data_IF_519425119273
#
_entry.id   IF_519425119273
#
_cell.length_a   1.000
_cell.length_b   1.000
_cell.length_c   1.000
_cell.angle_alpha   90.00
_cell.angle_beta   90.00
_cell.angle_gamma   90.00
#
_symmetry.space_group_name_H-M   'P 1'
#
loop_
_entity.id
_entity.type
_entity.pdbx_description
1 polymer ?
#
# COMPACT_ATOMS: atom_id res chain seq x y z
N UNK A 1 -31.16 -13.95 26.79
CA UNK A 1 -30.55 -13.78 25.95
C UNK A 1 -29.24 -13.95 25.76
N UNK A 2 -28.97 -14.36 24.40
CA UNK A 2 -27.76 -15.34 23.90
C UNK A 2 -26.82 -14.17 23.39
N UNK A 3 -25.86 -13.53 23.57
CA UNK A 3 -24.59 -12.22 23.49
C UNK A 3 -24.11 -13.27 22.57
N UNK A 4 -23.97 -13.31 20.83
CA UNK A 4 -22.91 -14.44 20.12
C UNK A 4 -22.14 -12.92 20.00
N UNK A 5 -20.64 -13.34 20.52
CA UNK A 5 -19.57 -12.80 19.99
C UNK A 5 -18.74 -13.21 18.75
N UNK A 6 -18.86 -12.32 17.98
CA UNK A 6 -18.47 -12.57 16.63
C UNK A 6 -16.65 -12.49 17.11
N UNK A 7 -16.12 -13.29 17.28
CA UNK A 7 -14.72 -12.58 17.00
C UNK A 7 -14.38 -13.15 15.69
N UNK A 8 -13.95 -12.45 15.22
CA UNK A 8 -13.29 -12.19 13.64
C UNK A 8 -11.95 -13.01 13.60
N UNK A 9 -12.08 -14.55 13.32
CA UNK A 9 -10.18 -15.35 13.10
C UNK A 9 -9.69 -14.74 11.68
N UNK A 10 -8.32 -13.73 11.68
CA UNK A 10 -7.78 -14.14 11.05
C UNK A 10 -7.53 -14.72 9.60
N UNK A 11 -8.05 -16.35 10.03
CA UNK A 11 -7.66 -17.52 9.03
C UNK A 11 -9.22 -17.47 7.65
N UNK A 12 -10.55 -15.93 8.45
CA UNK A 12 -11.34 -16.21 6.90
C UNK A 12 -10.50 -15.19 5.81
N UNK A 13 -9.76 -14.49 5.74
CA UNK A 13 -9.50 -13.46 4.97
C UNK A 13 -8.90 -14.52 3.92
N UNK A 14 -8.66 -15.46 3.89
CA UNK A 14 -7.73 -15.84 3.07
C UNK A 14 -8.67 -16.98 2.46
N UNK A 15 -9.79 -17.81 3.04
CA UNK A 15 -11.09 -18.39 2.28
C UNK A 15 -11.48 -17.61 1.41
N UNK A 16 -11.86 -16.42 2.02
CA UNK A 16 -12.41 -15.49 1.16
C UNK A 16 -11.94 -15.03 -0.13
N UNK A 17 -10.69 -14.78 -0.51
CA UNK A 17 -9.82 -14.64 -1.50
C UNK A 17 -10.06 -15.76 -2.57
N UNK A 18 -9.74 -17.40 -1.84
CA UNK A 18 -10.34 -18.90 -2.99
C UNK A 18 -11.70 -18.51 -3.32
N UNK A 19 -12.82 -17.78 -2.83
CA UNK A 19 -14.31 -17.91 -3.18
C UNK A 19 -13.97 -16.85 -4.16
N UNK A 20 -13.16 -15.66 -4.15
CA UNK A 20 -13.32 -14.25 -4.77
C UNK A 20 -12.95 -14.88 -6.26
N UNK A 21 -11.68 -15.78 -5.76
CA UNK A 21 -11.00 -16.14 -7.57
C UNK A 21 -11.83 -17.54 -8.37
N UNK A 22 -12.80 -18.15 -7.76
CA UNK A 22 -13.32 -19.13 -8.25
C UNK A 22 -14.37 -18.51 -8.59
N UNK A 23 -15.01 -17.40 -8.00
CA UNK A 23 -16.60 -16.72 -8.70
C UNK A 23 -15.58 -15.79 -10.35
N UNK A 24 -14.89 -15.60 -10.13
CA UNK A 24 -14.17 -14.69 -10.91
C UNK A 24 -13.77 -15.46 -12.29
N UNK A 25 -13.43 -16.71 -11.94
CA UNK A 25 -13.05 -18.25 -13.25
C UNK A 25 -14.26 -18.66 -13.42
N UNK A 26 -15.19 -18.88 -12.47
CA UNK A 26 -17.09 -19.12 -13.43
C UNK A 26 -17.61 -17.93 -13.83
N UNK A 27 -16.47 -17.03 -14.41
CA UNK A 27 -17.07 -15.78 -15.15
C UNK A 27 -18.38 -14.64 -14.10
N UNK A 28 -18.44 -14.59 -12.90
CA UNK A 28 -19.37 -14.16 -12.27
C UNK A 28 -18.72 -12.65 -11.89
N UNK A 29 -19.88 -11.80 -12.10
CA UNK A 29 -19.80 -10.45 -11.90
C UNK A 29 -19.71 -10.03 -10.38
N UNK A 30 -18.62 -9.99 -9.94
CA UNK A 30 -18.59 -9.33 -8.48
C UNK A 30 -19.19 -7.94 -8.52
N UNK A 31 -20.21 -7.89 -7.42
CA UNK A 31 -20.58 -6.39 -7.26
C UNK A 31 -19.19 -5.22 -6.86
N UNK A 32 -19.43 -3.78 -7.17
CA UNK A 32 -18.64 -2.94 -6.55
C UNK A 32 -18.50 -3.42 -5.19
N UNK A 33 -19.40 -3.28 -4.46
CA UNK A 33 -18.77 -3.32 -2.45
C UNK A 33 -18.31 -4.82 -2.96
N UNK A 34 -18.71 -5.95 -3.54
CA UNK A 34 -17.72 -7.27 -3.24
C UNK A 34 -16.04 -7.18 -3.74
N UNK A 35 -15.73 -6.15 -4.95
CA UNK A 35 -15.12 -5.96 -5.48
C UNK A 35 -13.42 -5.21 -4.50
N UNK A 36 -14.84 -3.87 -4.23
CA UNK A 36 -14.32 -2.78 -3.21
C UNK A 36 -13.54 -3.84 -2.21
N UNK A 37 -14.30 -4.69 -1.17
CA UNK A 37 -14.03 -5.61 -0.20
C UNK A 37 -12.55 -6.25 -0.10
N UNK A 38 -12.83 -7.14 -1.49
CA UNK A 38 -11.85 -8.29 -2.03
C UNK A 38 -10.13 -6.63 -1.83
N UNK A 39 -10.58 -5.75 -2.54
CA UNK A 39 -9.33 -5.35 -2.45
C UNK A 39 -8.69 -4.77 -1.13
N UNK A 40 -9.56 -4.39 -0.59
CA UNK A 40 -8.96 -4.09 0.80
C UNK A 40 -8.28 -4.76 1.82
N UNK A 41 -9.16 -6.21 1.74
CA UNK A 41 -9.31 -7.24 2.38
C UNK A 41 -7.91 -7.72 1.72
N UNK A 42 -6.34 -7.83 0.54
CA UNK A 42 -5.71 -8.20 -0.23
C UNK A 42 -4.36 -6.95 0.53
N UNK A 43 -4.96 -6.23 0.53
CA UNK A 43 -4.33 -4.51 1.44
C UNK A 43 -3.69 -5.38 3.10
N UNK A 44 -4.34 -5.99 3.57
CA UNK A 44 -4.58 -6.40 5.14
C UNK A 44 -3.99 -7.61 5.14
N UNK A 45 -3.76 -8.22 4.31
CA UNK A 45 -3.52 -9.97 4.85
C UNK A 45 -3.86 -10.38 3.75
N UNK A 46 -3.56 -9.62 2.41
CA UNK A 46 -2.91 -11.28 1.32
C UNK A 46 -1.11 -10.73 1.07
N UNK A 47 -0.87 -11.74 0.59
CA UNK A 47 1.03 -12.49 0.36
C UNK A 47 0.87 -11.53 -1.03
N UNK A 48 2.22 -12.10 -1.27
CA UNK A 48 2.48 -11.45 -2.64
C UNK A 48 1.59 -12.16 -4.13
N UNK A 49 1.68 -13.51 -3.71
CA UNK A 49 0.63 -14.57 -4.43
C UNK A 49 -0.36 -14.66 -4.62
N UNK A 50 -1.41 -13.86 -3.61
CA UNK A 50 -2.87 -13.45 -3.58
C UNK A 50 -2.94 -12.43 -4.49
N UNK A 51 -1.93 -11.52 -4.65
CA UNK A 51 -2.06 -10.10 -5.40
C UNK A 51 -1.40 -10.67 -6.55
N UNK A 52 -0.98 -11.55 -7.00
CA UNK A 52 -0.72 -11.58 -8.46
C UNK A 52 -1.60 -12.76 -8.78
N UNK A 53 -2.47 -13.53 -8.12
CA UNK A 53 -3.99 -14.17 -8.47
C UNK A 53 -4.97 -13.43 -8.86
N UNK A 54 -5.12 -12.34 -7.65
CA UNK A 54 -6.06 -11.10 -8.06
C UNK A 54 -5.65 -10.48 -9.70
N UNK A 55 -4.63 -10.20 -9.62
CA UNK A 55 -4.10 -9.06 -11.10
C UNK A 55 -5.35 -9.20 -12.46
N UNK A 56 -5.08 -10.61 -12.27
CA UNK A 56 -6.49 -10.67 -13.56
C UNK A 56 -7.89 -9.98 -13.82
N UNK A 57 -7.83 -10.51 -12.37
CA UNK A 57 -9.66 -9.70 -12.29
C UNK A 57 -9.83 -8.33 -12.27
N UNK A 58 -8.18 -7.83 -11.29
CA UNK A 58 -8.28 -5.93 -11.04
C UNK A 58 -8.20 -5.53 -12.23
N UNK A 59 -7.28 -6.34 -13.12
CA UNK A 59 -6.91 -5.75 -14.84
C UNK A 59 -8.23 -4.93 -15.81
N UNK A 60 -9.25 -6.71 -15.73
CA UNK A 60 -10.24 -6.34 -16.32
C UNK A 60 -11.59 -5.31 -15.35
N UNK A 61 -11.77 -5.01 -14.27
CA UNK A 61 -12.32 -4.34 -13.52
C UNK A 61 -12.01 -2.78 -13.66
N UNK A 62 -10.54 -2.52 -14.08
CA UNK A 62 -9.59 -1.30 -13.95
C UNK A 62 -9.92 -1.04 -14.98
N UNK A 63 -10.27 -1.65 -16.68
CA UNK A 63 -10.52 -1.08 -17.66
C UNK A 63 -11.71 -0.88 -18.06
N UNK A 64 -12.48 -1.43 -17.41
CA UNK A 64 -13.68 -0.81 -17.17
C UNK A 64 -14.63 0.36 -16.23
N UNK A 65 -13.63 0.60 -15.22
CA UNK A 65 -14.25 1.77 -14.18
C UNK A 65 -12.94 2.63 -14.12
N UNK A 66 -11.55 2.15 -14.21
CA UNK A 66 -10.61 3.36 -13.53
C UNK A 66 -10.73 3.47 -12.54
N UNK A 67 -11.05 2.96 -11.46
CA UNK A 67 -10.81 2.92 -10.06
C UNK A 67 -9.62 2.89 -9.61
N UNK A 68 -9.86 3.26 -8.42
CA UNK A 68 -8.42 3.58 -7.72
C UNK A 68 -7.98 2.64 -7.11
N UNK A 69 -8.73 1.78 -6.39
CA UNK A 69 -8.95 0.41 -5.49
C UNK A 69 -8.04 -0.34 -6.60
N UNK A 70 -8.78 -0.59 -7.53
CA UNK A 70 -8.05 -1.87 -8.15
C UNK A 70 -6.20 -0.91 -8.93
N UNK A 71 -6.11 0.27 -9.37
CA UNK A 71 -4.93 0.94 -9.74
C UNK A 71 -4.33 0.39 -8.82
N UNK A 72 -4.41 0.44 -7.57
CA UNK A 72 -3.46 0.49 -5.93
C UNK A 72 -3.25 -1.11 -6.64
N UNK A 73 -3.68 -2.34 -6.36
CA UNK A 73 -4.02 -3.93 -6.35
C UNK A 73 -2.62 -3.91 -7.87
N UNK A 74 -2.99 -3.73 -8.81
CA UNK A 74 -2.60 -3.68 -10.34
C UNK A 74 -0.74 -2.59 -9.59
N UNK A 75 -0.93 -1.92 -9.23
CA UNK A 75 0.37 -1.50 -9.38
C UNK A 75 1.22 -2.21 -7.95
N UNK A 76 0.89 -2.66 -7.16
CA UNK A 76 1.74 -3.80 -6.54
C UNK A 76 2.20 -5.21 -7.00
N UNK A 77 0.78 -5.73 -7.98
CA UNK A 77 1.28 -6.87 -8.49
C UNK A 77 2.03 -6.36 -9.65
N UNK A 78 2.48 -5.23 -10.30
CA UNK A 78 3.57 -4.81 -11.24
C UNK A 78 4.97 -4.72 -10.88
N UNK A 79 4.87 -4.24 -9.59
CA UNK A 79 6.16 -3.82 -9.00
C UNK A 79 6.52 -4.80 -8.52
N UNK A 80 5.82 -6.61 -7.75
CA UNK A 80 6.07 -7.66 -7.32
C UNK A 80 7.31 -8.27 -8.61
N UNK A 81 6.01 -8.46 -9.30
CA UNK A 81 6.66 -8.38 -11.08
C UNK A 81 7.78 -8.25 -11.60
N UNK A 82 8.11 -7.02 -11.28
CA UNK A 82 9.16 -6.19 -11.77
C UNK A 82 9.01 -5.61 -12.90
N UNK A 83 7.51 -5.48 -13.23
CA UNK A 83 7.20 -4.85 -14.71
C UNK A 83 7.07 -3.96 -14.56
N UNK A 84 8.11 -3.00 -15.12
CA UNK A 84 8.31 -1.39 -14.76
C UNK A 84 7.61 -0.48 -15.51
N UNK A 85 7.50 -1.05 -17.34
CA UNK A 85 6.46 -0.58 -17.48
C UNK A 85 5.20 -0.30 -17.37
N UNK A 86 4.33 -1.70 -17.01
CA UNK A 86 3.28 -1.45 -16.46
C UNK A 86 3.14 -0.52 -15.01
N UNK A 87 4.10 -0.81 -13.94
CA UNK A 87 3.73 0.20 -12.85
C UNK A 87 4.10 1.15 -13.14
N UNK A 88 4.75 2.04 -13.57
CA UNK A 88 4.77 3.32 -14.06
C UNK A 88 3.47 3.90 -14.86
N UNK A 89 3.40 3.17 -15.87
CA UNK A 89 2.22 3.69 -16.35
C UNK A 89 1.03 3.36 -15.63
N UNK A 90 0.58 2.83 -14.52
CA UNK A 90 -0.31 2.52 -13.25
C UNK A 90 -0.64 3.59 -12.45
N UNK A 91 0.94 3.87 -12.23
CA UNK A 91 1.16 4.70 -10.99
C UNK A 91 0.53 5.88 -11.57
N UNK A 92 1.07 6.91 -13.32
CA UNK A 92 1.22 7.80 -13.64
C UNK A 92 -0.42 7.86 -13.81
N UNK A 93 -0.69 7.13 -14.82
CA UNK A 93 -2.44 7.03 -14.70
C UNK A 93 -3.20 7.97 -13.43
N UNK A 94 -3.18 6.99 -12.39
CA UNK A 94 -3.83 7.20 -11.49
C UNK A 94 -3.46 8.38 -10.83
N UNK A 95 -1.86 8.94 -10.53
CA UNK A 95 -1.54 10.53 -10.31
C UNK A 95 -2.56 11.42 -11.03
N UNK A 96 -2.69 11.39 -12.01
CA UNK A 96 -3.23 12.65 -13.27
C UNK A 96 -4.52 12.98 -12.61
N UNK A 97 -5.26 11.82 -12.34
CA UNK A 97 -6.83 11.55 -11.61
C UNK A 97 -7.27 11.93 -10.19
N UNK A 98 -6.72 11.17 -9.35
CA UNK A 98 -6.63 11.42 -8.04
C UNK A 98 -5.85 10.29 -7.33
N UNK A 99 -4.46 10.90 -6.81
CA UNK A 99 -3.45 10.41 -5.88
C UNK A 99 -3.60 10.34 -4.60
N UNK A 100 -3.70 8.68 -4.15
CA UNK A 100 -4.09 7.90 -3.09
C UNK A 100 -2.51 7.62 -2.51
N UNK A 101 -2.75 7.53 -1.18
CA UNK A 101 -1.69 6.97 -0.54
C UNK A 101 -0.83 5.72 -0.86
N UNK A 102 -1.62 4.74 -1.23
CA UNK A 102 -0.91 3.47 -1.65
C UNK A 102 -0.07 3.29 -2.30
N UNK A 103 -0.35 4.37 -3.80
CA UNK A 103 -0.08 4.40 -5.12
C UNK A 103 1.33 5.57 -4.36
N UNK A 104 1.12 5.90 -3.62
CA UNK A 104 2.30 6.91 -3.03
C UNK A 104 3.53 5.95 -2.80
N UNK A 105 2.89 4.98 -1.65
CA UNK A 105 3.36 4.06 -0.75
C UNK A 105 4.14 3.02 -2.23
N UNK A 106 3.56 2.43 -2.62
CA UNK A 106 3.93 1.78 -3.66
C UNK A 106 5.48 2.14 -4.97
N UNK A 107 5.27 3.40 -5.20
CA UNK A 107 6.31 4.24 -5.62
C UNK A 107 7.42 4.38 -4.33
N UNK A 108 7.09 4.57 -3.34
CA UNK A 108 8.59 4.60 -2.27
C UNK A 108 9.18 3.34 -2.22
N UNK A 109 8.22 2.22 -1.85
CA UNK A 109 8.90 0.74 -2.30
C UNK A 109 9.84 0.72 -3.12
N UNK A 110 9.33 0.62 -4.38
CA UNK A 110 10.04 0.37 -5.64
C UNK A 110 11.19 1.20 -5.56
N UNK A 111 11.33 2.44 -5.18
CA UNK A 111 12.73 3.21 -4.78
C UNK A 111 13.70 3.00 -4.05
N UNK A 112 13.24 2.23 -2.79
CA UNK A 112 13.42 1.39 -1.62
C UNK A 112 14.06 0.28 -2.37
N UNK A 113 13.64 -0.63 -2.88
CA UNK A 113 14.10 -2.06 -3.69
C UNK A 113 15.10 -1.69 -4.15
N UNK A 114 15.28 -0.31 -5.12
CA UNK A 114 16.39 0.39 -5.73
C UNK A 114 17.35 0.48 -5.42
N UNK A 115 17.66 0.67 -3.79
CA UNK A 115 18.28 1.41 -3.04
C UNK A 115 18.49 2.64 -3.21
N UNK A 116 17.45 3.09 -3.50
CA UNK A 116 17.09 4.98 -4.08
C UNK A 116 16.25 5.32 -2.59
N UNK A 117 17.02 5.43 -1.35
CA UNK A 117 16.39 6.19 -0.15
C UNK A 117 15.64 7.56 -0.16
N UNK A 118 16.74 8.63 -0.91
CA UNK A 118 16.51 9.82 -1.42
C UNK A 118 14.82 10.00 -2.21
N UNK A 119 14.53 9.36 -2.81
CA UNK A 119 13.37 9.33 -3.96
C UNK A 119 12.26 8.38 -3.11
N UNK A 120 12.78 7.12 -2.08
CA UNK A 120 11.85 6.73 -1.41
C UNK A 120 11.15 7.46 -0.18
N UNK A 121 11.92 8.36 -0.15
CA UNK A 121 11.80 8.70 1.41
C UNK A 121 10.65 9.83 1.02
N UNK A 122 10.60 10.65 -0.35
CA UNK A 122 9.63 11.55 -1.08
C UNK A 122 8.39 11.18 -1.42
N UNK A 123 8.13 9.80 -1.66
CA UNK A 123 6.66 9.00 -1.95
C UNK A 123 6.89 8.56 -0.70
N UNK A 124 6.93 8.43 0.60
CA UNK A 124 7.02 7.96 1.88
C UNK A 124 6.14 9.68 2.34
N UNK A 125 6.66 10.18 2.34
CA UNK A 125 6.00 11.52 2.72
C UNK A 125 4.88 11.99 2.11
N UNK A 126 4.61 11.81 0.61
CA UNK A 126 3.15 11.81 0.30
C UNK A 126 2.39 11.41 0.51
N UNK A 127 2.73 9.52 1.02
CA UNK A 127 1.70 8.71 1.09
C UNK A 127 1.23 9.01 2.57
N UNK A 128 2.23 9.95 3.50
CA UNK A 128 1.94 9.94 5.07
C UNK A 128 0.81 10.89 5.18
N UNK A 129 1.47 12.23 4.25
CA UNK A 129 0.93 13.45 4.96
C UNK A 129 0.13 14.54 3.48
N UNK A 130 -0.13 13.98 2.25
CA UNK A 130 0.05 15.00 1.18
C UNK A 130 -1.22 14.34 0.63
N UNK A 131 -1.63 12.55 0.78
CA UNK A 131 -2.33 11.97 0.02
C UNK A 131 -3.48 10.87 0.85
N UNK A 132 -4.39 10.53 0.32
CA UNK A 132 -5.80 10.11 1.35
C UNK A 132 -5.69 8.15 0.87
N UNK A 133 -5.89 8.07 1.75
CA UNK A 133 -5.87 6.47 1.60
C UNK A 133 -7.55 5.99 0.90
N UNK A 134 -6.86 5.09 0.33
CA UNK A 134 -8.25 4.28 -0.11
C UNK A 134 -8.90 2.83 -0.07
N UNK A 135 -7.80 1.87 0.43
CA UNK A 135 -7.87 0.84 0.77
C UNK A 135 -7.59 0.59 2.41
N UNK A 136 -6.60 1.02 2.56
CA UNK A 136 -5.36 1.05 4.10
C UNK A 136 -5.22 2.34 4.96
N UNK A 137 -6.16 2.82 5.50
CA UNK A 137 -5.84 4.03 6.15
C UNK A 137 -3.66 3.49 6.93
N UNK A 138 -3.54 2.41 7.43
CA UNK A 138 -2.36 2.40 7.85
C UNK A 138 -1.30 3.06 6.91
N UNK A 139 -1.44 2.75 5.69
CA UNK A 139 -0.52 2.90 4.56
C UNK A 139 -0.37 4.94 4.40
N UNK A 140 -1.38 5.66 5.12
CA UNK A 140 -1.41 6.95 5.26
C UNK A 140 -0.94 7.34 6.68
N UNK A 141 -0.38 6.37 7.25
CA UNK A 141 -0.02 6.13 8.89
C UNK A 141 1.42 5.67 9.27
N UNK A 142 0.77 4.96 10.52
CA UNK A 142 2.19 4.20 10.79
C UNK A 142 3.28 3.67 10.18
N UNK A 143 2.27 2.60 8.43
CA UNK A 143 3.16 2.06 7.24
C UNK A 143 4.18 2.73 7.05
N UNK A 144 3.88 3.98 6.46
CA UNK A 144 4.73 5.32 6.06
C UNK A 144 5.51 5.68 6.86
N UNK A 145 4.82 6.00 7.75
CA UNK A 145 6.33 6.59 8.81
C UNK A 145 7.72 6.18 9.03
N UNK A 146 7.08 4.79 9.05
CA UNK A 146 8.32 3.24 9.38
C UNK A 146 9.04 3.34 8.58
N UNK A 147 8.65 3.53 7.06
CA UNK A 147 9.26 3.46 6.03
C UNK A 147 10.25 4.74 6.06
N UNK A 148 9.43 5.97 6.18
CA UNK A 148 10.22 7.09 6.33
C UNK A 148 11.50 7.03 6.83
N UNK A 149 11.54 6.77 8.54
CA UNK A 149 12.26 6.76 9.46
C UNK A 149 13.41 5.73 8.83
N UNK A 150 13.12 4.16 8.03
CA UNK A 150 14.09 3.26 7.68
C UNK A 150 14.89 4.40 6.61
N UNK A 151 14.22 4.94 5.57
CA UNK A 151 14.68 5.36 4.41
C UNK A 151 15.89 6.92 5.02
N UNK A 152 15.20 7.46 6.18
CA UNK A 152 16.64 8.63 6.83
C UNK A 152 17.24 8.04 7.75
N UNK A 153 17.60 6.99 8.44
CA UNK A 153 18.68 6.45 8.97
C UNK A 153 19.45 5.43 7.81
N UNK A 154 19.20 5.12 6.70
CA UNK A 154 19.96 4.63 5.38
C UNK A 154 20.55 6.28 4.45
N UNK A 155 19.65 7.12 5.03
CA UNK A 155 20.81 7.94 4.16
C UNK A 155 21.69 8.84 5.18
N UNK A 156 21.57 8.75 6.88
CA UNK A 156 22.73 9.01 7.55
C UNK A 156 23.99 7.98 7.42
N UNK A 157 23.35 7.31 7.32
CA UNK A 157 24.34 5.82 7.12
C UNK A 157 25.74 5.82 6.10
N UNK A 158 24.75 6.72 5.07
CA UNK A 158 25.88 6.48 3.69
C UNK A 158 27.26 7.36 3.76
N UNK A 159 28.31 6.66 3.53
CA UNK A 159 29.80 7.64 3.58
C UNK A 159 29.91 8.94 3.30
N UNK A 160 28.79 9.51 1.98
CA UNK A 160 29.26 10.63 1.82
C UNK A 160 28.35 11.97 2.48
N UNK A 161 27.68 11.58 3.52
CA UNK A 161 27.30 12.12 4.74
C UNK A 161 28.14 12.63 5.69
N UNK A 162 28.39 14.26 5.52
CA UNK A 162 28.87 14.29 6.63
C UNK A 162 27.75 14.61 8.06
N UNK A 163 29.02 14.37 9.32
CA UNK A 163 28.90 14.12 10.90
C UNK A 163 27.55 14.79 11.23
N UNK A 164 27.40 16.45 10.81
CA UNK A 164 25.79 16.94 11.21
C UNK A 164 25.22 16.94 10.51
N UNK A 165 24.89 16.67 9.47
CA UNK A 165 24.31 16.20 8.26
C UNK A 165 23.51 14.85 8.84
N UNK A 166 24.20 13.71 9.21
CA UNK A 166 23.86 13.02 9.85
C UNK A 166 23.16 12.65 11.11
N UNK A 167 23.34 13.58 11.57
CA UNK A 167 22.87 13.91 13.27
C UNK A 167 21.20 14.22 13.17
N UNK A 168 21.29 15.33 11.75
CA UNK A 168 20.10 16.08 11.71
C UNK A 168 19.00 14.88 11.09
N UNK A 169 19.46 13.98 10.06
CA UNK A 169 19.02 12.68 9.60
C UNK A 169 18.11 11.82 10.49
N UNK A 170 19.02 11.38 11.50
CA UNK A 170 18.84 10.64 12.43
C UNK A 170 17.75 10.88 13.41
N UNK A 171 18.04 12.21 13.94
CA UNK A 171 16.77 13.07 14.67
C UNK A 171 15.39 12.68 13.78
N UNK A 172 15.10 13.08 12.47
CA UNK A 172 14.15 12.81 11.53
C UNK A 172 13.73 11.49 11.72
N UNK A 173 14.66 10.72 12.02
CA UNK A 173 14.19 9.56 11.64
C UNK A 173 13.58 8.89 13.14
N UNK A 174 14.18 9.41 13.99
CA UNK A 174 13.27 9.10 15.40
C UNK A 174 11.95 9.92 15.54
N UNK A 175 11.84 11.32 14.75
CA UNK A 175 10.29 11.99 14.95
C UNK A 175 9.35 10.77 14.61
N UNK A 176 10.14 10.23 12.95
CA UNK A 176 8.72 9.32 12.58
C UNK A 176 8.36 8.70 13.21
N UNK A 177 9.53 7.21 13.95
CA UNK A 177 9.23 6.21 15.02
C UNK A 177 8.11 6.69 15.66
N UNK A 178 8.88 8.11 16.84
CA UNK A 178 7.57 8.53 17.76
C UNK A 178 6.20 8.99 16.95
N UNK A 179 6.08 9.41 16.11
CA UNK A 179 4.98 9.41 15.35
C UNK A 179 4.17 8.28 14.98
N UNK A 180 4.71 7.36 14.21
CA UNK A 180 4.27 6.04 14.17
C UNK A 180 3.95 5.30 15.65
N UNK A 181 4.47 5.33 16.85
CA UNK A 181 3.88 4.17 18.05
C UNK A 181 2.81 5.16 18.36
N UNK A 182 3.05 6.64 18.42
CA UNK A 182 1.45 7.05 19.09
C UNK A 182 0.69 7.27 18.02
N UNK A 183 0.89 6.71 16.86
CA UNK A 183 -0.10 6.82 15.67
C UNK A 183 -1.73 5.96 16.05
N UNK A 184 -2.47 6.08 16.25
CA UNK A 184 -4.22 5.73 16.73
C UNK A 184 -4.77 5.31 15.28
N UNK A 185 -5.65 4.37 15.24
CA UNK A 185 -6.62 4.42 13.94
C UNK A 185 -7.66 5.49 14.74
N UNK A 186 -8.18 6.28 13.96
CA UNK A 186 -9.06 7.51 13.72
C UNK A 186 -10.73 6.54 14.16
N UNK A 187 -10.97 7.00 15.33
CA UNK A 187 -12.34 6.43 16.01
C UNK A 187 -13.41 6.80 15.06
N UNK A 188 -13.59 7.15 13.92
CA UNK A 188 -14.68 7.10 12.53
C UNK A 188 -14.02 7.03 11.65
N UNK A 189 -14.35 5.63 11.11
CA UNK A 189 -14.41 5.78 9.23
C UNK A 189 -15.42 4.78 8.95
#
# INVERSE_FOLDING_TARGET
>A
DIDILHHPHTMHAKRDFAMFEKAFRENHVLSEKITRMYARELYKCGDEEDFLRAADYFSLHYEAHADAESACILAHAARIQNSVDDFFSICLKDMCSSSCSEICYELGQYYRERQNPQEASLWFYNAAFETQPVLDIEISGKKALLRLAECYRTLAENDLCDPCSAGDLLSRASEYEQQAQVWELPEEL
#
